data_IF_723159085512
#
_entry.id   IF_723159085512
#
_cell.length_a   1.000
_cell.length_b   1.000
_cell.length_c   1.000
_cell.angle_alpha   90.00
_cell.angle_beta   90.00
_cell.angle_gamma   90.00
#
_symmetry.space_group_name_H-M   'P 1'
#
loop_
_entity.id
_entity.type
_entity.pdbx_description
1 polymer ?
#
# COMPACT_ATOMS: atom_id res chain seq x y z
N UNK A 1 -23.17 27.72 -12.99
CA UNK A 1 -22.71 27.11 -11.75
C UNK A 1 -22.74 28.56 -11.16
N UNK A 2 -23.11 28.17 -9.69
CA UNK A 2 -22.67 29.63 -9.07
C UNK A 2 -22.33 29.44 -7.88
N UNK A 3 -21.18 30.81 -7.48
CA UNK A 3 -20.30 30.92 -6.22
C UNK A 3 -21.01 30.09 -4.53
N UNK A 4 -22.76 30.29 -4.74
CA UNK A 4 -22.89 30.06 -3.54
C UNK A 4 -22.86 28.29 -3.06
N UNK A 5 -22.44 27.71 -4.01
CA UNK A 5 -21.98 26.13 -4.34
C UNK A 5 -20.55 25.53 -3.22
N UNK A 6 -19.59 26.74 -3.16
CA UNK A 6 -18.53 26.71 -2.53
C UNK A 6 -18.60 26.64 -1.12
N UNK A 7 -17.65 25.51 -0.60
CA UNK A 7 -17.25 26.09 0.98
C UNK A 7 -16.02 26.54 1.39
N UNK A 8 -15.43 27.13 2.21
CA UNK A 8 -14.22 27.58 2.52
C UNK A 8 -13.87 26.56 3.79
N UNK A 9 -12.74 25.83 3.47
CA UNK A 9 -12.27 24.77 4.12
C UNK A 9 -10.68 25.06 4.57
N UNK A 10 -10.26 25.10 5.40
CA UNK A 10 -8.98 25.38 6.44
C UNK A 10 -7.99 24.01 6.52
N UNK A 11 -6.83 23.71 5.81
CA UNK A 11 -6.23 22.75 5.48
C UNK A 11 -5.13 22.38 6.63
N UNK A 12 -4.60 21.42 6.58
CA UNK A 12 -3.82 20.78 8.23
C UNK A 12 -2.34 22.31 8.45
N UNK A 13 -2.48 22.61 7.17
CA UNK A 13 -0.91 24.03 7.29
C UNK A 13 -1.69 25.20 7.50
N UNK A 14 -3.02 25.45 7.87
CA UNK A 14 -3.48 26.55 8.13
C UNK A 14 -3.92 27.40 7.18
N UNK A 15 -3.99 27.02 5.59
CA UNK A 15 -4.34 27.59 4.29
C UNK A 15 -5.73 27.05 4.01
N UNK A 16 -6.47 28.73 3.66
CA UNK A 16 -7.74 28.22 3.23
C UNK A 16 -7.91 28.29 2.25
N UNK A 17 -9.02 27.27 1.56
CA UNK A 17 -9.27 26.84 -0.06
C UNK A 17 -10.60 27.11 -0.23
N UNK A 18 -11.53 27.50 -1.20
CA UNK A 18 -13.04 27.59 -1.97
C UNK A 18 -12.70 26.35 -2.38
N UNK A 19 -13.49 24.97 -2.07
CA UNK A 19 -13.97 23.60 -2.84
C UNK A 19 -15.52 23.46 -2.78
N UNK A 20 -15.52 23.30 -4.25
CA UNK A 20 -16.80 23.05 -4.24
C UNK A 20 -17.40 21.58 -3.55
N UNK A 21 -18.83 21.49 -3.21
CA UNK A 21 -19.62 20.84 -2.17
C UNK A 21 -19.40 19.31 -2.26
N UNK A 22 -18.26 18.84 -3.08
CA UNK A 22 -18.25 17.53 -2.70
C UNK A 22 -16.50 17.52 -2.44
N UNK A 23 -15.91 17.56 -0.99
CA UNK A 23 -14.83 16.91 -0.79
C UNK A 23 -14.70 16.52 -1.64
N UNK A 24 -13.48 15.98 -2.59
CA UNK A 24 -12.89 14.82 -3.10
C UNK A 24 -12.47 13.66 -2.16
N UNK A 25 -13.20 12.76 -1.43
CA UNK A 25 -12.40 11.97 -0.63
C UNK A 25 -11.59 11.03 -1.95
N UNK A 26 -11.67 11.09 -3.05
CA UNK A 26 -10.78 10.22 -4.05
C UNK A 26 -9.92 11.00 -4.81
N UNK A 27 -9.71 12.61 -4.88
CA UNK A 27 -8.35 13.12 -5.83
C UNK A 27 -7.43 12.97 -4.65
N UNK A 28 -7.00 11.81 -3.87
CA UNK A 28 -5.40 11.79 -3.41
C UNK A 28 -4.71 11.11 -4.49
N UNK A 29 -4.50 11.98 -5.54
CA UNK A 29 -3.77 11.94 -6.90
C UNK A 29 -3.18 10.63 -6.41
N UNK A 30 -3.32 9.15 -6.64
CA UNK A 30 -2.49 8.22 -6.45
C UNK A 30 -0.80 8.50 -6.72
N UNK A 31 -0.70 9.37 -7.54
CA UNK A 31 0.81 9.39 -7.84
C UNK A 31 1.60 9.70 -5.98
N UNK A 32 0.95 10.25 -5.24
CA UNK A 32 2.12 10.91 -4.06
C UNK A 32 0.68 10.12 -2.67
N UNK A 33 0.43 8.72 -2.48
CA UNK A 33 0.32 8.26 -1.47
C UNK A 33 2.14 8.50 -0.71
N UNK A 34 2.00 9.21 0.07
CA UNK A 34 3.20 9.15 1.06
C UNK A 34 3.35 7.98 1.90
N UNK A 35 4.05 7.13 1.78
CA UNK A 35 4.20 6.22 2.73
C UNK A 35 4.75 6.26 4.08
N UNK A 36 4.20 7.22 4.78
CA UNK A 36 4.87 7.01 5.98
C UNK A 36 4.22 6.40 7.10
N UNK A 37 5.59 5.70 7.82
CA UNK A 37 5.03 5.02 8.77
C UNK A 37 6.09 5.79 10.07
N UNK A 38 5.23 5.70 11.35
CA UNK A 38 6.13 6.12 12.56
C UNK A 38 6.52 4.66 13.35
N UNK A 39 7.17 4.84 14.23
CA UNK A 39 7.53 4.31 15.30
C UNK A 39 8.58 4.90 16.58
N UNK A 40 8.15 4.32 17.94
CA UNK A 40 9.00 4.55 19.01
C UNK A 40 9.99 3.74 19.50
N UNK A 41 10.03 2.97 18.51
CA UNK A 41 10.94 1.55 18.75
C UNK A 41 10.75 0.37 19.28
N UNK A 42 9.14 0.39 19.67
CA UNK A 42 8.68 -0.18 20.21
C UNK A 42 7.09 -1.39 19.13
N UNK A 43 6.47 0.02 18.50
CA UNK A 43 5.72 -0.06 18.07
C UNK A 43 5.91 0.62 16.55
N UNK A 44 4.84 -0.16 15.48
CA UNK A 44 4.74 0.67 14.11
C UNK A 44 3.20 1.56 14.41
N UNK A 45 3.34 2.56 13.95
CA UNK A 45 2.03 3.14 13.34
C UNK A 45 1.87 3.64 12.10
N UNK A 46 0.85 2.77 11.16
CA UNK A 46 1.29 2.68 10.03
C UNK A 46 -0.29 2.52 9.07
N UNK A 47 -0.68 3.28 8.49
CA UNK A 47 -2.17 3.28 7.88
C UNK A 47 -3.36 3.53 9.31
N UNK A 48 -2.91 4.08 9.62
CA UNK A 48 -3.79 4.56 11.17
C UNK A 48 -4.09 3.22 12.22
N UNK A 49 -3.27 2.38 12.46
CA UNK A 49 -3.14 1.40 12.92
C UNK A 49 -2.13 1.32 13.75
N UNK A 50 -1.62 0.50 14.71
CA UNK A 50 -0.74 -0.26 15.38
C UNK A 50 -0.23 -1.59 14.60
N UNK A 51 0.61 -1.93 13.97
CA UNK A 51 1.06 -2.93 12.93
C UNK A 51 1.35 -4.07 14.04
N UNK A 52 0.80 -5.02 14.19
CA UNK A 52 1.11 -6.31 15.11
C UNK A 52 0.69 -7.65 14.40
N UNK A 53 0.80 -8.54 14.72
CA UNK A 53 0.79 -9.90 14.33
C UNK A 53 0.00 -10.29 15.35
N UNK A 54 -0.52 -11.63 14.68
CA UNK A 54 -1.39 -12.69 15.34
C UNK A 54 -0.94 -13.36 16.53
N UNK A 55 -1.18 -13.61 17.58
CA UNK A 55 -0.28 -15.41 18.40
C UNK A 55 -0.30 -16.24 17.27
N UNK A 56 1.05 -16.97 17.92
CA UNK A 56 1.21 -18.00 16.84
C UNK A 56 2.23 -17.61 15.49
N UNK A 57 2.35 -16.52 15.62
CA UNK A 57 3.40 -15.55 14.68
C UNK A 57 3.95 -14.49 14.81
N UNK A 58 5.64 -14.48 14.19
CA UNK A 58 6.65 -13.89 14.86
C UNK A 58 5.86 -12.79 15.40
N UNK A 59 7.02 -12.00 16.27
CA UNK A 59 6.41 -10.48 16.60
C UNK A 59 6.86 -9.31 15.45
N UNK A 60 6.62 -8.15 15.25
CA UNK A 60 6.65 -7.32 14.45
C UNK A 60 8.04 -6.87 14.24
N UNK A 61 9.16 -7.24 13.10
CA UNK A 61 10.43 -6.85 13.14
C UNK A 61 10.44 -5.13 12.72
N UNK A 62 10.70 -4.51 13.80
CA UNK A 62 10.92 -2.73 13.92
C UNK A 62 12.28 -2.44 12.76
N UNK A 63 13.03 -3.41 12.84
CA UNK A 63 14.52 -3.09 12.36
C UNK A 63 14.22 -2.97 10.48
N UNK A 64 13.60 -4.19 10.50
CA UNK A 64 13.27 -4.27 8.96
C UNK A 64 12.15 -3.76 8.09
N UNK A 65 11.39 -3.44 8.94
CA UNK A 65 10.14 -3.10 8.30
C UNK A 65 10.23 -1.80 7.11
N UNK A 66 9.91 -2.11 6.13
CA UNK A 66 9.69 -1.34 5.02
C UNK A 66 7.90 -1.27 4.54
N UNK A 67 7.25 -0.03 4.03
CA UNK A 67 6.37 0.17 3.49
C UNK A 67 6.57 0.50 2.02
N UNK A 68 5.38 0.25 1.36
CA UNK A 68 5.47 0.72 -0.17
C UNK A 68 3.78 0.62 -0.35
N UNK A 69 2.79 1.39 -0.42
CA UNK A 69 1.78 1.90 -0.51
C UNK A 69 0.78 1.58 0.31
N UNK A 70 -0.12 0.19 0.64
CA UNK A 70 -0.90 -0.27 1.06
C UNK A 70 -0.24 -1.77 1.53
N UNK A 71 1.30 -1.68 1.06
CA UNK A 71 1.97 -2.98 1.20
C UNK A 71 2.70 -2.30 2.44
N UNK A 72 3.27 -3.28 3.48
CA UNK A 72 4.34 -3.76 3.92
C UNK A 72 5.36 -4.74 4.38
N UNK A 73 6.55 -5.12 4.68
CA UNK A 73 7.00 -5.92 4.87
C UNK A 73 7.79 -5.85 6.19
N UNK A 74 8.07 -6.77 6.79
CA UNK A 74 9.67 -7.31 7.52
C UNK A 74 10.11 -8.48 7.53
N UNK A 75 11.26 -8.66 8.03
CA UNK A 75 12.07 -9.85 7.77
C UNK A 75 11.15 -11.19 8.23
N UNK A 76 10.01 -11.39 8.40
CA UNK A 76 9.09 -12.27 8.22
C UNK A 76 7.98 -12.29 8.39
N UNK A 77 7.28 -11.30 7.98
CA UNK A 77 5.71 -11.11 7.50
C UNK A 77 5.66 -10.17 6.24
N UNK A 78 4.56 -10.44 5.59
CA UNK A 78 3.86 -9.43 4.46
C UNK A 78 2.70 -8.43 5.65
N UNK A 79 2.18 -7.74 5.14
CA UNK A 79 1.40 -6.41 5.47
C UNK A 79 0.64 -6.20 4.20
N UNK A 80 -0.90 -5.97 4.62
CA UNK A 80 -1.70 -5.16 3.72
C UNK A 80 -2.39 -4.10 4.73
N UNK A 81 -2.64 -2.85 4.29
CA UNK A 81 -3.29 -1.94 5.49
C UNK A 81 -3.85 -2.16 6.64
N UNK A 82 -1.96 -1.76 7.08
CA UNK A 82 -2.00 -2.08 8.90
C UNK A 82 -2.29 -3.89 9.16
N UNK A 83 -2.50 -4.85 8.69
CA UNK A 83 -3.11 -5.73 9.04
C UNK A 83 -2.16 -6.89 8.34
N UNK A 84 -1.27 -8.17 9.24
CA UNK A 84 -0.62 -9.11 8.47
C UNK A 84 -1.27 -9.81 7.80
N UNK A 85 -0.91 -10.14 6.37
CA UNK A 85 -0.86 -11.30 5.68
C UNK A 85 -0.84 -12.64 5.40
N UNK A 86 0.56 -12.32 5.64
CA UNK A 86 1.04 -13.94 5.20
C UNK A 86 2.76 -13.68 5.95
N UNK A 87 3.50 -14.87 5.80
CA UNK A 87 4.55 -14.95 5.96
C UNK A 87 5.69 -14.74 5.05
N UNK A 88 6.52 -13.75 5.38
CA UNK A 88 7.67 -13.55 4.51
C UNK A 88 8.97 -14.49 4.29
N UNK A 89 8.64 -15.75 4.18
CA UNK A 89 9.72 -16.57 4.22
C UNK A 89 9.15 -18.13 2.95
N UNK A 90 10.12 -18.64 2.63
CA UNK A 90 9.83 -19.87 1.67
C UNK A 90 9.80 -19.36 0.25
N UNK A 91 8.52 -19.55 -0.32
CA UNK A 91 7.85 -19.12 -1.16
C UNK A 91 7.36 -17.99 -1.33
N UNK A 92 7.06 -17.36 -0.39
CA UNK A 92 6.46 -16.06 -0.50
C UNK A 92 7.75 -14.85 -0.08
N UNK A 93 8.69 -15.18 0.30
CA UNK A 93 9.85 -14.14 0.86
C UNK A 93 10.18 -13.33 -0.50
N UNK A 94 9.73 -12.41 0.08
CA UNK A 94 9.61 -10.84 -1.04
C UNK A 94 11.10 -10.48 -1.66
N UNK A 95 11.43 -10.28 -2.84
CA UNK A 95 12.80 -9.59 -3.37
C UNK A 95 12.74 -8.50 -3.48
N UNK A 96 12.54 -7.38 -2.21
CA UNK A 96 12.73 -6.35 -1.66
C UNK A 96 13.49 -5.25 -3.42
N UNK A 97 14.77 -5.91 -3.69
CA UNK A 97 15.60 -5.01 -4.55
C UNK A 97 15.12 -5.12 -6.07
N UNK A 98 14.13 -6.08 -6.31
CA UNK A 98 12.90 -6.45 -7.27
C UNK A 98 11.56 -5.87 -7.31
N UNK A 99 10.97 -5.76 -5.98
CA UNK A 99 9.69 -5.21 -5.36
C UNK A 99 9.12 -4.20 -6.24
N UNK A 100 8.28 -3.76 -7.38
CA UNK A 100 7.24 -2.68 -7.96
C UNK A 100 6.00 -2.90 -7.63
N UNK A 101 5.39 -1.47 -7.29
CA UNK A 101 4.06 -1.43 -7.68
C UNK A 101 3.24 -1.50 -8.84
N UNK A 102 2.51 -1.69 -9.25
CA UNK A 102 1.51 -2.12 -10.82
C UNK A 102 1.01 -0.32 -10.85
N UNK A 103 1.16 0.70 -11.84
CA UNK A 103 0.64 1.41 -11.48
C UNK A 103 -0.83 2.01 -11.89
N UNK A 104 -1.58 2.60 -11.18
CA UNK A 104 -3.24 2.34 -11.53
C UNK A 104 -3.42 1.35 -10.55
N UNK A 105 -3.01 0.50 -9.28
CA UNK A 105 -3.17 -0.28 -9.19
C UNK A 105 -2.83 -0.76 -7.83
N UNK A 106 -3.77 -0.31 -6.82
CA UNK A 106 -2.53 -0.18 -5.42
C UNK A 106 -2.98 -1.62 -4.35
N UNK A 107 -3.40 -2.37 -5.16
CA UNK A 107 -3.33 -4.01 -4.26
C UNK A 107 -2.66 -4.72 -4.79
N UNK A 108 -2.08 -4.25 -6.11
CA UNK A 108 -1.06 -5.83 -6.62
C UNK A 108 0.72 -5.19 -6.66
N UNK A 109 1.58 -5.99 -6.43
CA UNK A 109 2.39 -5.93 -6.46
C UNK A 109 3.74 -7.13 -7.06
N UNK A 110 4.87 -6.79 -7.72
CA UNK A 110 5.39 -8.07 -8.04
C UNK A 110 7.19 -7.61 -8.15
N UNK A 111 7.17 -9.02 -7.35
CA UNK A 111 9.21 -8.93 -7.99
C UNK A 111 9.59 -9.72 -8.61
N UNK A 112 10.75 -10.43 -8.77
CA UNK A 112 11.73 -11.00 -10.05
C UNK A 112 10.62 -12.60 -10.00
N UNK A 113 10.27 -13.12 -8.96
CA UNK A 113 9.98 -14.24 -8.40
C UNK A 113 8.26 -14.75 -8.53
N UNK A 114 7.15 -13.46 -7.73
CA UNK A 114 6.47 -13.55 -6.58
C UNK A 114 5.09 -12.45 -7.55
N UNK A 115 3.71 -12.41 -7.83
CA UNK A 115 3.22 -11.66 -7.75
C UNK A 115 2.38 -11.73 -6.57
N UNK A 116 1.78 -10.60 -6.14
CA UNK A 116 0.69 -10.48 -4.62
C UNK A 116 -0.15 -9.81 -4.65
N UNK A 117 -1.16 -10.25 -4.31
CA UNK A 117 -2.93 -9.41 -4.44
C UNK A 117 -2.98 -9.42 -2.77
N UNK A 118 -3.01 -8.17 -2.81
CA UNK A 118 -3.58 -7.43 -0.89
C UNK A 118 -2.73 -8.19 0.17
N UNK A 119 -1.42 -8.04 -0.02
CA UNK A 119 -0.65 -8.68 0.59
C UNK A 119 0.05 -9.99 1.00
N UNK A 120 -0.67 -11.14 -0.23
CA UNK A 120 -0.36 -12.30 -0.25
C UNK A 120 -0.43 -13.02 -1.86
N UNK A 121 0.49 -13.61 -1.36
CA UNK A 121 1.11 -14.58 -2.61
C UNK A 121 0.19 -15.19 -3.73
N UNK A 122 0.40 -14.60 -5.16
CA UNK A 122 -0.66 -16.03 -6.34
C UNK A 122 0.05 -16.21 -6.38
N UNK A 123 1.30 -16.85 -6.91
CA UNK A 123 1.73 -17.26 -7.90
C UNK A 123 3.32 -16.84 -8.28
N UNK A 124 3.97 -17.36 -9.52
CA UNK A 124 5.22 -17.53 -9.95
C UNK A 124 4.82 -15.97 -10.62
N UNK A 125 5.86 -14.99 -10.56
CA UNK A 125 5.88 -13.70 -11.51
C UNK A 125 6.20 -14.07 -12.81
N UNK A 126 7.12 -15.47 -12.88
CA UNK A 126 7.55 -15.55 -14.19
C UNK A 126 6.28 -16.21 -15.30
N UNK A 127 4.92 -16.23 -14.98
CA UNK A 127 3.74 -16.66 -15.72
C UNK A 127 2.62 -15.27 -16.03
N UNK A 128 3.65 -14.28 -15.38
CA UNK A 128 2.72 -12.85 -15.16
C UNK A 128 3.04 -11.97 -16.28
N UNK A 129 2.19 -11.74 -17.05
CA UNK A 129 1.92 -10.22 -18.24
C UNK A 129 1.32 -9.13 -17.62
N UNK A 130 1.95 -7.88 -17.44
CA UNK A 130 0.87 -6.67 -16.97
C UNK A 130 0.63 -6.35 -18.50
N UNK A 131 -0.48 -6.29 -18.41
CA UNK A 131 -1.35 -5.74 -19.76
C UNK A 131 -1.75 -4.71 -19.22
N UNK A 132 -0.90 -3.27 -19.52
CA UNK A 132 -1.29 -1.49 -19.82
C UNK A 132 -2.62 -2.00 -20.98
N UNK A 133 -3.92 -1.62 -20.41
CA UNK A 133 -4.86 -1.16 -21.60
C UNK A 133 -5.14 0.04 -21.04
N UNK A 134 -5.77 1.49 -21.82
CA UNK A 134 -6.24 2.24 -21.81
C UNK A 134 -6.95 2.56 -20.25
N UNK A 135 -6.83 2.86 -19.50
CA UNK A 135 -7.70 3.37 -17.90
C UNK A 135 -7.63 2.19 -17.24
N UNK A 136 -6.64 1.28 -17.18
CA UNK A 136 -7.19 -0.28 -16.31
C UNK A 136 -6.35 -1.34 -16.71
N UNK A 137 -5.57 -1.80 -15.72
CA UNK A 137 -4.46 -2.88 -15.45
C UNK A 137 -5.14 -4.36 -15.59
N UNK A 138 -4.90 -5.33 -16.43
CA UNK A 138 -5.35 -6.54 -16.24
C UNK A 138 -3.87 -7.76 -16.45
N UNK A 139 -4.20 -8.58 -15.36
CA UNK A 139 -3.31 -8.86 -14.52
C UNK A 139 -3.52 -10.51 -15.38
N UNK A 140 -3.12 -10.91 -16.52
CA UNK A 140 -3.00 -12.25 -17.29
C UNK A 140 -2.00 -13.17 -16.48
N UNK A 141 -2.72 -14.16 -16.47
CA UNK A 141 -1.84 -15.49 -15.38
C UNK A 141 -1.74 -16.56 -16.87
N UNK A 142 -0.54 -16.91 -16.98
CA UNK A 142 -0.39 -17.80 -18.42
C UNK A 142 -0.06 -19.21 -17.94
#
# INVERSE_FOLDING_TARGET
>A
MNRADLRLVTNISGERELVEGYIPTDEISIKNEEYHWVTDGRVILWRGKIVSNPPGTPTVDIASFQAMGRFAVDKYSLYFDGQRTESNSGASRVDLATLKAIEGNSTTLVDSKNLYLSGRRQGSSSNVTVLEKDGGVLIHVL
#
